data_IF_538747857634
#
_entry.id   IF_538747857634
#
_cell.length_a   1.000
_cell.length_b   1.000
_cell.length_c   1.000
_cell.angle_alpha   90.00
_cell.angle_beta   90.00
_cell.angle_gamma   90.00
#
_symmetry.space_group_name_H-M   'P 1'
#
loop_
_entity.id
_entity.type
_entity.pdbx_description
1 polymer ?
#
# COMPACT_ATOMS: atom_id res chain seq x y z
N UNK A 1 7.96 5.42 8.01
CA UNK A 1 6.27 5.52 6.95
C UNK A 1 5.89 6.30 7.48
N UNK A 2 5.00 7.72 6.92
CA UNK A 2 4.06 8.42 7.41
C UNK A 2 2.83 8.01 6.21
N UNK A 3 1.59 8.38 6.36
CA UNK A 3 0.19 8.38 5.91
C UNK A 3 0.42 9.64 5.22
N UNK A 4 0.47 9.36 3.80
CA UNK A 4 0.41 10.68 3.46
C UNK A 4 -0.46 10.72 2.34
N UNK A 5 -1.30 10.17 1.93
CA UNK A 5 -2.70 10.15 1.49
C UNK A 5 -3.63 9.10 1.26
N UNK A 6 -4.79 9.63 1.59
CA UNK A 6 -5.61 8.05 1.99
C UNK A 6 -7.21 9.07 0.85
N UNK A 7 -7.96 7.78 0.72
CA UNK A 7 -9.22 7.66 0.26
C UNK A 7 -10.23 6.63 1.14
N UNK A 8 -11.55 6.32 0.43
CA UNK A 8 -12.08 5.08 0.92
C UNK A 8 -11.87 3.74 0.53
N UNK A 9 -11.09 3.87 -0.16
CA UNK A 9 -10.06 2.16 -1.03
C UNK A 9 -8.77 2.59 -0.73
N UNK A 10 -8.30 3.10 -0.30
CA UNK A 10 -6.54 3.66 -0.98
C UNK A 10 -6.03 4.24 0.50
N UNK A 11 -4.50 3.67 0.65
CA UNK A 11 -3.84 4.21 1.66
C UNK A 11 -2.47 4.50 1.07
N UNK A 12 -2.02 5.42 0.91
CA UNK A 12 -0.26 6.01 0.32
C UNK A 12 0.28 6.04 1.83
N UNK A 13 1.67 5.33 1.78
CA UNK A 13 2.12 5.65 2.93
C UNK A 13 3.70 5.73 2.10
N UNK A 14 4.31 6.97 3.00
CA UNK A 14 5.68 7.17 1.94
C UNK A 14 6.82 7.80 3.21
N UNK A 15 8.09 7.42 2.31
CA UNK A 15 9.19 7.84 3.89
C UNK A 15 10.33 8.28 2.63
N UNK A 16 10.71 9.29 1.70
CA UNK A 16 11.77 9.78 0.33
C UNK A 16 13.41 9.40 1.23
N UNK A 17 13.75 9.38 2.82
CA UNK A 17 14.81 9.19 3.31
C UNK A 17 15.21 7.95 3.60
N UNK A 18 14.05 6.83 3.10
CA UNK A 18 14.38 5.28 2.90
C UNK A 18 15.06 5.07 1.57
N UNK A 19 16.16 3.71 2.18
CA UNK A 19 16.94 3.34 0.76
C UNK A 19 16.02 3.09 -0.30
N UNK A 20 15.37 1.75 0.49
CA UNK A 20 14.16 1.08 -0.36
C UNK A 20 13.17 0.24 1.20
N UNK A 21 12.10 0.13 0.82
CA UNK A 21 11.18 0.82 0.01
C UNK A 21 10.88 2.60 0.78
N UNK A 22 10.28 3.50 -0.51
CA UNK A 22 10.04 4.92 -0.27
C UNK A 22 8.52 4.79 -0.10
N UNK A 23 7.75 3.61 -0.71
CA UNK A 23 6.54 3.97 -1.20
C UNK A 23 5.48 2.66 -0.98
N UNK A 24 4.66 2.44 0.16
CA UNK A 24 3.86 1.54 0.13
C UNK A 24 2.33 1.94 0.06
N UNK A 25 1.48 1.44 -0.54
CA UNK A 25 0.47 1.97 -1.22
C UNK A 25 -0.31 0.42 -0.89
N UNK A 26 -1.88 0.73 -0.01
CA UNK A 26 -2.44 -0.23 0.02
C UNK A 26 -3.91 0.02 -0.54
N UNK A 27 -4.48 -1.29 -0.96
CA UNK A 27 -5.74 -0.67 -1.88
C UNK A 27 -6.64 -2.34 -1.49
N UNK A 28 -7.82 -1.73 -1.40
CA UNK A 28 -8.54 -2.59 -0.49
C UNK A 28 -9.28 -3.10 -2.13
N UNK A 29 -9.25 -4.43 -2.37
CA UNK A 29 -9.87 -5.13 -3.77
C UNK A 29 -11.03 -6.06 -3.12
N UNK A 30 -12.54 -5.81 -3.53
CA UNK A 30 -13.45 -6.58 -3.39
C UNK A 30 -13.53 -6.45 -1.71
N UNK A 31 -14.30 -7.95 -0.99
CA UNK A 31 -14.99 -7.81 0.16
C UNK A 31 -13.77 -8.19 1.53
N UNK A 32 -12.92 -8.95 0.54
CA UNK A 32 -11.73 -9.87 1.39
C UNK A 32 -10.52 -9.77 0.98
N UNK A 33 -10.02 -8.86 -0.14
CA UNK A 33 -8.73 -8.82 -0.72
C UNK A 33 -8.31 -7.71 -0.43
N UNK A 34 -6.95 -7.45 0.18
CA UNK A 34 -6.03 -6.15 -0.13
C UNK A 34 -4.74 -6.32 -0.96
N UNK A 35 -4.98 -5.17 -1.87
CA UNK A 35 -3.45 -5.29 -2.40
C UNK A 35 -2.43 -4.31 -1.57
N UNK A 36 -1.13 -4.72 -2.22
CA UNK A 36 0.13 -3.38 -1.56
C UNK A 36 0.83 -3.64 -3.00
N UNK A 37 1.05 -2.21 -2.61
CA UNK A 37 2.30 -1.90 -4.02
C UNK A 37 3.44 -1.20 -2.86
N UNK A 38 4.96 -2.03 -3.35
CA UNK A 38 5.71 -1.45 -2.54
C UNK A 38 6.95 -1.22 -3.45
N UNK A 39 7.17 0.18 -3.21
CA UNK A 39 8.54 0.47 -4.57
C UNK A 39 8.75 1.87 -4.25
N UNK A 40 9.50 2.32 -4.89
CA UNK A 40 10.65 3.72 -4.72
C UNK A 40 9.51 4.64 -5.28
N UNK A 41 9.54 6.06 -4.71
CA UNK A 41 8.70 7.44 -4.99
C UNK A 41 8.55 7.34 -7.00
N UNK A 42 9.34 7.18 -7.42
CA UNK A 42 9.03 6.97 -9.05
C UNK A 42 8.83 6.11 -9.73
N UNK A 43 8.88 4.67 -8.91
CA UNK A 43 9.39 3.81 -10.33
C UNK A 43 8.00 2.57 -9.67
N UNK A 44 8.01 2.29 -10.81
CA UNK A 44 6.68 0.48 -10.81
C UNK A 44 7.20 -0.06 -9.73
N UNK A 45 6.60 -0.31 -8.02
CA UNK A 45 6.58 -1.26 -7.34
C UNK A 45 6.28 -2.61 -7.41
N UNK A 46 6.81 -3.41 -6.84
CA UNK A 46 6.04 -4.78 -6.31
C UNK A 46 4.98 -4.76 -5.93
N UNK A 47 4.29 -5.85 -6.64
CA UNK A 47 2.69 -6.20 -5.95
C UNK A 47 2.74 -7.22 -5.06
N UNK A 48 1.61 -6.99 -4.40
CA UNK A 48 1.33 -8.18 -3.25
C UNK A 48 0.08 -8.27 -2.59
N UNK A 49 -0.71 -9.35 -3.43
CA UNK A 49 -1.81 -9.29 -2.91
C UNK A 49 -2.07 -10.52 -1.45
N UNK A 50 -3.29 -9.70 -0.62
CA UNK A 50 -3.27 -10.61 0.82
C UNK A 50 -4.80 -10.88 0.51
N UNK A 51 -5.12 -12.21 0.71
CA UNK A 51 -6.53 -12.31 1.55
C UNK A 51 -6.86 -12.62 3.18
N UNK A 52 -8.12 -11.98 3.06
CA UNK A 52 -7.70 -11.72 4.68
C UNK A 52 -9.48 -11.94 5.26
N UNK A 53 -9.51 -12.03 6.10
CA UNK A 53 -11.27 -12.55 6.52
C UNK A 53 -11.43 -11.14 7.73
N UNK A 54 -12.65 -10.53 7.43
CA UNK A 54 -12.93 -9.72 8.20
C UNK A 54 -13.50 -10.30 9.82
N UNK A 55 -12.87 -10.39 10.75
CA UNK A 55 -13.14 -10.49 12.19
C UNK A 55 -14.03 -9.10 13.02
N UNK A 56 -15.13 -9.46 13.25
CA UNK A 56 -16.37 -8.59 13.56
C UNK A 56 -16.01 -8.96 15.14
#
# INVERSE_FOLDING_TARGET
FRLTAHDAKTLVFSNPAHDFPQRIEYRRTGLDTLEATVGALDEKGKKLEFKYTLVR
#
